data_IF_110443255688
#
_entry.id   IF_110443255688
#
_cell.length_a   1.000
_cell.length_b   1.000
_cell.length_c   1.000
_cell.angle_alpha   90.00
_cell.angle_beta   90.00
_cell.angle_gamma   90.00
#
_symmetry.space_group_name_H-M   'P 1'
#
loop_
_entity.id
_entity.type
_entity.pdbx_description
1 polymer ?
#
# COMPACT_ATOMS: atom_id res chain seq x y z
N UNK A 1 20.42 -15.44 8.83
CA UNK A 1 19.75 -13.98 9.82
C UNK A 1 18.99 -13.18 8.65
N UNK A 2 19.59 -12.89 7.73
CA UNK A 2 19.72 -11.50 6.65
C UNK A 2 18.79 -11.80 5.73
N UNK A 3 18.55 -13.36 4.79
CA UNK A 3 16.97 -14.08 4.67
C UNK A 3 15.93 -13.92 5.23
N UNK A 4 16.24 -14.02 6.47
CA UNK A 4 14.66 -13.85 7.36
C UNK A 4 14.60 -12.71 7.40
N UNK A 5 15.49 -11.36 7.57
CA UNK A 5 15.42 -10.23 7.35
C UNK A 5 14.45 -9.61 6.19
N UNK A 6 15.13 -10.24 4.76
CA UNK A 6 14.51 -10.17 3.67
C UNK A 6 13.42 -10.56 3.44
N UNK A 7 12.87 -11.63 3.85
CA UNK A 7 11.47 -12.38 3.94
C UNK A 7 10.64 -11.36 4.54
N UNK A 8 11.09 -11.30 6.02
CA UNK A 8 9.90 -10.05 6.85
C UNK A 8 9.64 -9.07 6.23
N UNK A 9 10.75 -8.12 5.47
CA UNK A 9 10.13 -6.93 4.35
C UNK A 9 9.21 -7.30 3.86
N UNK A 10 9.67 -8.40 2.61
CA UNK A 10 8.60 -8.48 1.81
C UNK A 10 7.46 -8.89 2.57
N UNK A 11 7.01 -9.56 3.68
CA UNK A 11 6.00 -9.76 4.17
C UNK A 11 5.06 -8.46 4.81
N UNK A 12 5.91 -7.98 5.42
CA UNK A 12 5.24 -7.18 6.00
C UNK A 12 4.89 -5.86 4.95
N UNK A 13 5.65 -5.81 3.86
CA UNK A 13 5.00 -4.46 2.62
C UNK A 13 3.76 -5.59 2.01
N UNK A 14 3.59 -6.73 1.98
CA UNK A 14 2.08 -6.79 1.69
C UNK A 14 1.47 -7.10 2.64
N UNK A 15 1.54 -7.47 3.65
CA UNK A 15 0.75 -7.24 5.15
C UNK A 15 -0.15 -5.76 4.97
N UNK A 16 0.50 -4.78 4.62
CA UNK A 16 -0.21 -3.51 4.63
C UNK A 16 -1.24 -3.39 3.58
N UNK A 17 -1.73 -4.89 2.93
CA UNK A 17 -3.04 -4.41 2.03
C UNK A 17 -2.51 -3.25 0.69
N UNK A 18 -1.67 -2.76 0.24
CA UNK A 18 -1.32 -1.73 -1.15
C UNK A 18 -1.99 -2.69 -1.71
N UNK A 19 -1.81 -3.41 -2.05
CA UNK A 19 -2.18 -4.18 -3.52
C UNK A 19 -3.45 -4.39 -3.35
N UNK A 20 -4.22 -4.68 -2.30
CA UNK A 20 -5.80 -5.42 -2.59
C UNK A 20 -6.75 -3.54 -2.61
N UNK A 21 -5.90 -2.71 -1.87
CA UNK A 21 -6.91 -1.53 -2.42
C UNK A 21 -6.39 -1.20 -3.74
N UNK A 22 -5.15 -0.98 -4.36
CA UNK A 22 -5.01 -1.08 -6.00
C UNK A 22 -6.02 -1.53 -6.48
N UNK A 23 -5.98 -3.00 -5.91
CA UNK A 23 -7.07 -3.82 -7.72
C UNK A 23 -8.38 -3.55 -7.36
N UNK A 24 -8.50 -3.16 -6.26
CA UNK A 24 -10.68 -2.77 -6.01
C UNK A 24 -10.43 -1.61 -5.85
N UNK A 25 -9.75 -0.40 -6.18
CA UNK A 25 -9.68 1.12 -5.84
C UNK A 25 -11.21 1.33 -6.73
N UNK A 26 -11.41 0.90 -8.10
CA UNK A 26 -12.48 1.24 -8.54
C UNK A 26 -13.88 0.80 -8.08
N UNK A 27 -13.97 -0.49 -7.67
CA UNK A 27 -15.09 -0.98 -7.01
C UNK A 27 -15.51 0.19 -5.48
N UNK A 28 -14.33 0.88 -5.17
CA UNK A 28 -14.16 1.02 -3.73
C UNK A 28 -14.70 2.22 -3.68
N UNK A 29 -14.60 3.10 -4.84
CA UNK A 29 -14.60 4.43 -5.53
C UNK A 29 -16.04 4.38 -5.73
N UNK A 30 -16.26 3.52 -6.26
CA UNK A 30 -18.13 3.07 -7.00
C UNK A 30 -18.85 2.87 -5.73
N UNK A 31 -18.47 2.28 -4.73
CA UNK A 31 -19.57 1.79 -3.75
C UNK A 31 -19.54 3.18 -2.62
N UNK A 32 -18.80 4.29 -3.02
CA UNK A 32 -19.11 5.77 -2.16
C UNK A 32 -19.25 6.78 -3.08
N UNK A 33 -19.89 6.09 -4.06
CA UNK A 33 -20.98 6.92 -4.63
C UNK A 33 -20.32 7.85 -5.30
N UNK A 34 -18.98 7.64 -5.98
CA UNK A 34 -18.02 8.63 -6.77
C UNK A 34 -18.75 8.73 -8.18
N UNK A 35 -19.17 10.02 -9.05
CA UNK A 35 -19.63 10.25 -10.21
C UNK A 35 -18.60 9.52 -11.49
N UNK A 36 -17.89 9.20 -11.45
CA UNK A 36 -16.78 8.81 -12.34
C UNK A 36 -15.87 8.15 -11.52
N UNK A 37 -15.76 6.61 -10.90
CA UNK A 37 -14.53 5.88 -10.32
C UNK A 37 -13.71 5.60 -10.79
N UNK A 38 -13.35 5.49 -12.29
CA UNK A 38 -12.24 5.68 -13.21
C UNK A 38 -11.37 6.60 -13.11
N UNK A 39 -11.89 8.06 -13.29
CA UNK A 39 -10.88 9.04 -13.51
C UNK A 39 -10.36 9.27 -11.75
N UNK A 40 -11.24 8.56 -10.41
CA UNK A 40 -10.51 8.11 -9.64
C UNK A 40 -9.30 7.60 -9.56
N UNK A 41 -9.24 6.91 -10.28
CA UNK A 41 -8.37 5.58 -10.10
C UNK A 41 -7.21 6.12 -10.83
N UNK A 42 -7.47 6.79 -11.97
CA UNK A 42 -6.30 7.44 -13.24
C UNK A 42 -5.66 8.43 -11.94
N UNK A 43 -6.21 9.21 -11.39
CA UNK A 43 -5.75 10.39 -10.71
C UNK A 43 -4.76 9.65 -9.42
N UNK A 44 -5.49 8.69 -8.73
CA UNK A 44 -4.53 7.75 -8.00
C UNK A 44 -3.14 6.99 -8.67
N UNK A 45 -3.77 6.87 -10.12
CA UNK A 45 -2.31 6.34 -10.61
C UNK A 45 -0.78 7.08 -10.85
N UNK A 46 -1.63 8.60 -11.14
CA UNK A 46 -0.42 9.65 -11.58
C UNK A 46 -0.27 10.48 -10.08
N UNK A 47 -0.78 10.40 -8.85
CA UNK A 47 -0.46 10.73 -7.77
C UNK A 47 0.72 9.61 -6.95
N UNK A 48 0.87 8.44 -7.55
CA UNK A 48 1.53 6.93 -7.21
C UNK A 48 2.49 7.24 -7.92
N UNK A 49 3.04 7.54 -9.15
CA UNK A 49 3.95 8.21 -9.74
C UNK A 49 4.70 8.91 -9.66
N UNK A 50 4.19 10.25 -9.12
CA UNK A 50 4.47 11.36 -8.31
C UNK A 50 6.11 11.41 -7.11
N UNK A 51 4.42 10.52 -6.39
CA UNK A 51 5.61 10.16 -5.12
C UNK A 51 6.50 9.14 -5.31
N UNK A 52 6.50 8.20 -6.16
CA UNK A 52 7.59 6.86 -6.50
C UNK A 52 9.10 8.14 -7.29
N UNK A 53 8.27 8.61 -7.89
CA UNK A 53 9.66 9.81 -8.47
C UNK A 53 10.26 10.65 -7.31
N UNK A 54 9.71 11.15 -6.10
CA UNK A 54 10.06 11.82 -5.11
C UNK A 54 10.99 11.14 -4.63
N UNK A 55 10.14 9.71 -3.87
CA UNK A 55 11.34 8.99 -3.11
C UNK A 55 11.94 8.60 -3.83
N UNK A 56 12.69 8.19 -5.34
CA UNK A 56 13.78 8.18 -5.85
C UNK A 56 14.48 9.53 -5.57
N UNK A 57 14.50 10.40 -5.51
CA UNK A 57 15.09 11.91 -5.52
C UNK A 57 15.32 12.20 -3.84
N UNK A 58 14.49 11.78 -2.84
CA UNK A 58 14.46 12.07 -1.37
C UNK A 58 15.05 10.69 -0.77
N UNK A 59 15.50 9.64 -1.20
CA UNK A 59 16.01 8.84 -0.52
C UNK A 59 17.57 8.43 -0.36
N UNK A 60 18.14 9.28 -1.58
CA UNK A 60 19.45 9.52 -1.47
C UNK A 60 19.92 10.40 -0.43
N UNK A 61 19.08 11.65 -0.14
CA UNK A 61 19.41 12.91 0.41
C UNK A 61 19.03 12.21 2.32
N UNK A 62 17.73 11.63 2.20
CA UNK A 62 17.18 11.91 3.75
C UNK A 62 17.25 9.92 4.22
N UNK A 63 18.25 9.36 3.46
CA UNK A 63 18.31 7.97 4.05
C UNK A 63 17.44 6.78 3.93
N UNK A 64 17.45 5.45 3.86
CA UNK A 64 16.15 4.73 3.79
C UNK A 64 15.17 4.99 4.96
N UNK A 65 15.90 4.92 6.55
CA UNK A 65 15.00 4.70 7.70
C UNK A 65 13.92 6.14 7.55
N UNK A 66 14.38 6.96 7.72
CA UNK A 66 13.40 8.69 7.87
C UNK A 66 12.26 7.67 6.49
N UNK A 67 12.37 7.88 5.56
CA UNK A 67 11.28 7.61 4.35
C UNK A 67 10.61 6.64 5.29
N UNK A 68 11.08 5.48 5.78
CA UNK A 68 10.21 4.55 5.95
C UNK A 68 9.53 4.43 7.02
N UNK A 69 9.83 5.83 8.29
CA UNK A 69 8.69 6.44 9.36
C UNK A 69 8.02 7.27 8.48
N UNK A 70 8.52 8.45 8.35
CA UNK A 70 7.52 8.96 7.29
C UNK A 70 6.46 8.29 6.56
N UNK A 71 6.55 7.61 5.49
CA UNK A 71 5.68 6.87 4.85
C UNK A 71 4.77 5.72 5.91
N UNK A 72 5.21 5.14 6.75
CA UNK A 72 4.33 4.33 7.96
C UNK A 72 3.44 5.05 8.75
N UNK A 73 3.93 6.61 8.98
CA UNK A 73 2.80 7.82 9.43
C UNK A 73 2.26 8.26 9.16
N UNK A 74 2.61 8.22 7.30
CA UNK A 74 1.56 9.09 6.63
C UNK A 74 0.58 8.14 6.79
N UNK A 75 0.57 6.25 5.83
CA UNK A 75 -0.18 5.57 5.55
C UNK A 75 -1.00 5.58 7.12
N UNK A 76 -0.63 5.55 8.20
CA UNK A 76 -1.51 5.38 9.28
C UNK A 76 -2.64 6.07 9.79
N UNK A 77 -2.19 7.37 9.56
CA UNK A 77 -2.91 8.55 9.08
C UNK A 77 -4.32 8.40 8.43
N UNK A 78 -3.60 7.78 6.81
CA UNK A 78 -4.59 7.28 5.75
C UNK A 78 -5.66 6.37 6.15
N UNK A 79 -4.97 5.41 6.66
CA UNK A 79 -5.47 4.01 7.03
C UNK A 79 -6.81 4.26 8.43
N UNK A 80 -6.67 5.52 8.93
CA UNK A 80 -7.34 6.11 10.56
C UNK A 80 -8.41 7.11 9.55
N UNK A 81 -8.12 7.45 8.72
CA UNK A 81 -9.25 8.65 8.04
C UNK A 81 -10.34 7.55 7.56
N UNK A 82 -9.87 6.99 6.19
CA UNK A 82 -10.39 5.17 6.19
C UNK A 82 -11.80 5.10 7.41
N UNK A 83 -11.09 4.58 8.70
CA UNK A 83 -11.61 3.71 9.53
C UNK A 83 -12.85 4.56 10.08
N UNK A 84 -12.34 5.85 10.22
CA UNK A 84 -13.13 7.48 10.11
C UNK A 84 -14.38 7.40 10.10
N UNK A 85 -14.38 7.72 8.38
CA UNK A 85 -14.95 7.26 7.55
C UNK A 85 -16.55 6.04 7.34
N UNK A 86 -16.03 4.89 7.98
CA UNK A 86 -16.37 4.02 8.15
C UNK A 86 -17.39 3.83 9.36
N UNK A 87 -17.48 4.81 10.68
CA UNK A 87 -17.54 4.48 11.68
C UNK A 87 -18.49 5.77 12.25
N UNK A 88 -18.36 6.95 11.07
CA UNK A 88 -18.94 7.94 11.41
C UNK A 88 -19.61 8.52 10.34
N UNK A 89 -21.09 8.44 10.50
CA UNK A 89 -22.15 8.02 9.17
C UNK A 89 -22.70 9.70 8.94
N UNK A 90 -22.51 10.57 7.55
CA UNK A 90 -22.66 11.48 7.11
C UNK A 90 -21.67 12.25 6.84
N UNK A 91 -19.84 11.62 6.93
CA UNK A 91 -19.17 11.78 6.56
C UNK A 91 -18.81 11.77 5.22
N UNK A 92 -18.20 13.32 4.30
CA UNK A 92 -18.68 13.62 2.85
C UNK A 92 -17.64 12.12 2.57
N UNK A 93 -18.08 11.46 0.77
CA UNK A 93 -17.20 10.33 0.46
C UNK A 93 -16.03 10.83 -0.01
N UNK A 94 -15.70 12.19 -0.08
CA UNK A 94 -14.58 13.08 -0.88
C UNK A 94 -13.07 12.43 0.48
N UNK A 95 -14.28 12.51 1.57
CA UNK A 95 -12.73 12.63 2.61
C UNK A 95 -12.49 11.01 2.43
N UNK A 96 -13.07 9.97 2.25
CA UNK A 96 -12.51 8.46 2.20
C UNK A 96 -11.72 8.36 1.14
N UNK A 97 -11.89 9.09 -0.23
CA UNK A 97 -11.49 8.98 -0.90
C UNK A 97 -9.73 9.87 -0.89
N UNK A 98 -10.11 10.63 -0.43
CA UNK A 98 -8.54 11.70 0.37
C UNK A 98 -7.88 10.87 0.86
N UNK A 99 -8.44 9.84 2.01
CA UNK A 99 -7.53 9.24 2.88
C UNK A 99 -6.72 7.88 2.09
N UNK A 100 -7.54 7.25 0.97
CA UNK A 100 -7.24 6.32 0.14
C UNK A 100 -6.02 6.94 -0.17
N UNK A 101 -6.35 8.10 -1.00
CA UNK A 101 -4.92 8.70 -1.68
C UNK A 101 -3.81 8.88 -1.17
N UNK A 102 -3.80 9.94 0.12
CA UNK A 102 -3.19 9.57 1.34
C UNK A 102 -2.20 8.53 1.93
N UNK A 103 -3.02 7.40 1.79
CA UNK A 103 -2.41 6.50 2.19
C UNK A 103 -1.44 5.30 1.49
N UNK A 104 -2.04 5.52 -0.25
CA UNK A 104 -1.43 4.87 -1.23
C UNK A 104 -0.14 6.08 -1.59
N UNK A 105 0.04 7.24 -1.29
CA UNK A 105 0.97 8.37 -1.80
C UNK A 105 2.35 8.15 -0.87
N UNK A 106 1.65 7.96 0.49
CA UNK A 106 2.67 7.40 1.40
C UNK A 106 3.56 6.15 1.16
N UNK A 107 2.54 4.98 1.08
CA UNK A 107 3.51 3.99 0.49
C UNK A 107 4.34 3.91 -0.20
N UNK A 108 3.86 4.60 -1.78
CA UNK A 108 4.63 4.97 -2.89
C UNK A 108 6.03 6.12 -2.77
N UNK A 109 5.92 6.31 -1.39
CA UNK A 109 7.11 7.63 -1.09
C UNK A 109 8.28 6.88 -0.59
N UNK A 110 7.54 5.83 0.02
CA UNK A 110 8.34 4.98 1.03
C UNK A 110 8.37 3.56 0.37
N UNK A 111 7.62 2.51 1.05
CA UNK A 111 7.65 1.29 1.40
C UNK A 111 7.47 0.82 -0.26
N UNK A 112 7.07 1.25 -1.36
CA UNK A 112 7.27 0.86 -2.40
C UNK A 112 8.51 0.82 -3.13
N UNK A 113 9.10 1.86 -3.12
CA UNK A 113 10.56 1.74 -4.01
C UNK A 113 11.89 1.52 -2.62
N UNK A 114 11.89 1.74 -1.15
CA UNK A 114 12.30 1.15 -0.79
C UNK A 114 12.59 0.09 -0.18
N UNK A 115 11.54 -0.66 -0.26
CA UNK A 115 11.66 -2.19 0.46
C UNK A 115 12.61 -3.30 -0.93
N UNK A 116 12.29 -2.46 -1.96
CA UNK A 116 13.19 -3.09 -3.52
C UNK A 116 14.62 -2.60 -2.98
N UNK A 117 14.66 -2.27 -2.72
CA UNK A 117 16.16 -1.61 -2.56
C UNK A 117 17.07 -2.06 -1.42
N UNK A 118 16.26 -2.30 -0.11
CA UNK A 118 16.94 -3.05 1.05
C UNK A 118 16.50 -4.14 1.24
N UNK A 119 16.31 -4.72 -0.04
CA UNK A 119 16.34 -6.16 -0.45
C UNK A 119 17.70 -6.71 -1.14
N UNK A 120 17.68 -5.59 -2.12
CA UNK A 120 18.76 -5.81 -3.12
C UNK A 120 20.20 -5.27 -2.25
N UNK A 121 19.94 -4.60 -1.11
CA UNK A 121 21.58 -3.86 -0.60
C UNK A 121 21.91 -4.67 0.46
N UNK A 122 20.78 -5.18 1.53
CA UNK A 122 21.32 -6.53 2.22
C UNK A 122 21.95 -8.07 2.12
N UNK A 123 21.73 -8.30 1.09
CA UNK A 123 22.26 -9.50 0.50
C UNK A 123 23.42 -9.48 -0.06
N UNK A 124 24.68 -9.96 0.28
CA UNK A 124 25.68 -10.53 0.00
C UNK A 124 25.97 -11.01 -1.97
N UNK A 125 26.26 -10.44 -2.76
CA UNK A 125 26.61 -10.24 -3.79
C UNK A 125 26.58 -12.02 -4.34
N UNK A 126 27.32 -13.02 -3.59
CA UNK A 126 27.06 -14.33 -3.94
C UNK A 126 25.93 -15.24 -3.59
N UNK A 127 24.78 -14.27 -3.13
CA UNK A 127 23.42 -15.01 -3.12
C UNK A 127 22.85 -14.33 -3.14
N UNK A 128 23.10 -12.99 -3.60
CA UNK A 128 21.50 -12.17 -3.86
C UNK A 128 20.40 -12.85 -4.84
N UNK A 129 21.10 -13.07 -6.08
CA UNK A 129 19.84 -13.59 -6.80
C UNK A 129 19.13 -14.30 -6.16
N UNK A 130 19.25 -15.60 -5.73
CA UNK A 130 18.77 -16.81 -4.92
C UNK A 130 17.88 -16.15 -3.81
N UNK A 131 18.75 -15.67 -3.00
CA UNK A 131 17.63 -14.17 -1.64
C UNK A 131 16.71 -13.47 -1.93
N UNK A 132 16.82 -13.15 -2.99
CA UNK A 132 16.09 -12.15 -3.69
C UNK A 132 15.05 -13.33 -4.27
N UNK A 133 15.18 -13.47 -5.11
CA UNK A 133 14.51 -14.70 -5.62
C UNK A 133 13.03 -15.21 -4.45
N UNK A 134 13.83 -15.79 -3.27
CA UNK A 134 13.54 -16.28 -2.05
C UNK A 134 12.06 -15.02 -1.41
N UNK A 135 12.34 -13.96 -1.06
CA UNK A 135 11.70 -13.09 -0.63
C UNK A 135 10.84 -12.35 -1.69
N UNK A 136 11.07 -12.43 -3.16
CA UNK A 136 10.09 -11.88 -3.71
C UNK A 136 8.77 -13.18 -3.50
N UNK A 137 9.23 -14.63 -3.73
CA UNK A 137 8.25 -15.45 -3.79
C UNK A 137 7.57 -15.01 -2.61
N UNK A 138 7.76 -15.24 -1.46
CA UNK A 138 7.34 -14.67 -0.45
C UNK A 138 6.50 -13.54 -0.25
N UNK A 139 6.97 -12.28 -1.14
CA UNK A 139 5.90 -11.75 -1.35
C UNK A 139 4.79 -11.98 -2.28
N UNK A 140 4.90 -12.31 -3.40
CA UNK A 140 3.95 -12.94 -3.90
C UNK A 140 2.32 -13.70 -3.09
N UNK A 141 3.24 -14.77 -2.53
CA UNK A 141 2.22 -15.83 -1.95
C UNK A 141 1.43 -14.84 -0.90
N UNK A 142 2.24 -14.15 0.38
CA UNK A 142 1.36 -12.89 0.49
C UNK A 142 0.38 -11.73 0.13
N UNK A 143 0.90 -11.66 -1.26
CA UNK A 143 -0.01 -10.48 -1.68
C UNK A 143 -1.01 -11.57 -2.18
N UNK A 144 -0.64 -12.56 -2.77
CA UNK A 144 -2.23 -13.42 -3.10
C UNK A 144 -3.25 -13.30 -1.57
N UNK A 145 -2.97 -14.00 -0.83
CA UNK A 145 -3.25 -14.38 0.99
C UNK A 145 -3.97 -12.89 1.15
N UNK A 146 -3.46 -11.93 0.88
CA UNK A 146 -4.13 -10.48 1.45
C UNK A 146 -5.12 -10.07 0.05
N UNK A 147 -4.48 -10.28 -0.85
CA UNK A 147 -5.96 -9.40 -2.06
C UNK A 147 -7.00 -10.70 -1.95
N UNK A 148 -6.69 -11.90 -1.84
CA UNK A 148 -7.73 -13.26 -1.47
C UNK A 148 -8.96 -12.82 -0.36
N UNK A 149 -7.99 -12.52 0.58
CA UNK A 149 -9.15 -12.20 1.77
C UNK A 149 -9.82 -10.93 1.93
N UNK A 150 -9.04 -9.88 0.96
CA UNK A 150 -9.77 -8.08 1.26
C UNK A 150 -11.39 -8.71 0.69
N UNK A 151 -11.19 -9.31 -0.28
CA UNK A 151 -12.75 -9.01 -1.53
C UNK A 151 -13.88 -9.42 -0.41
N UNK A 152 -13.95 -10.81 0.17
CA UNK A 152 -14.56 -11.39 1.02
C UNK A 152 -14.95 -10.49 2.37
N UNK A 153 -13.68 -10.26 2.98
CA UNK A 153 -14.27 -9.19 4.24
C UNK A 153 -14.78 -7.64 3.72
N UNK A 154 -14.83 -7.53 2.40
CA UNK A 154 -15.03 -6.21 1.99
C UNK A 154 -16.79 -6.67 1.71
N UNK A 155 -17.30 -7.43 0.79
CA UNK A 155 -18.47 -7.71 0.77
C UNK A 155 -19.10 -8.33 2.15
N UNK A 156 -18.64 -8.77 2.94
CA UNK A 156 -19.61 -9.04 4.15
C UNK A 156 -20.31 -8.10 5.23
N UNK A 157 -18.83 -6.71 4.95
CA UNK A 157 -19.31 -5.44 5.34
C UNK A 157 -20.68 -4.71 4.59
N UNK A 158 -20.45 -4.96 3.39
CA UNK A 158 -21.47 -4.16 2.50
C UNK A 158 -23.13 -5.03 2.52
N UNK A 159 -22.93 -6.17 2.80
CA UNK A 159 -24.19 -6.63 3.34
C UNK A 159 -24.60 -6.77 4.67
N UNK A 160 -24.05 -6.50 5.22
CA UNK A 160 -24.22 -5.68 6.96
C UNK A 160 -25.24 -4.41 7.03
N UNK A 161 -24.12 -3.92 5.69
CA UNK A 161 -24.75 -2.28 6.05
C UNK A 161 -26.46 -1.95 4.65
N UNK A 162 -26.54 -3.48 3.98
CA UNK A 162 -27.89 -3.11 3.42
C UNK A 162 -28.90 -3.89 3.74
N UNK A 163 -28.90 -4.47 5.05
CA UNK A 163 -29.91 -5.16 5.82
C UNK A 163 -30.36 -4.54 6.93
#
# INVERSE_FOLDING_TARGET
MVIFIGIMLSVFQQAVGINAVLYFAPRIFETMGMANPMVQTVLMGVVNILFTLLAVFTVEKWGRKPLLISGSVGMAIGAFGVAMCNVVTGLPAIISVISIMVYSASFMFSWGPICWVLIAEIFPNTIRGAAVAIAVAFQWIFNFIVSSTFLPMYNMRLGEMGG
#
